data_IF_040944373820
#
_entry.id   IF_040944373820
#
_cell.length_a   1.000
_cell.length_b   1.000
_cell.length_c   1.000
_cell.angle_alpha   90.00
_cell.angle_beta   90.00
_cell.angle_gamma   90.00
#
_symmetry.space_group_name_H-M   'P 1'
#
loop_
_entity.id
_entity.type
_entity.pdbx_description
1 polymer ?
#
# COMPACT_ATOMS: atom_id res chain seq x y z
N UNK A 1 -11.60 15.99 20.98
CA UNK A 1 -11.84 15.38 19.61
C UNK A 1 -12.29 14.10 19.50
N UNK A 2 -13.25 13.57 19.18
CA UNK A 2 -13.63 12.10 19.03
C UNK A 2 -13.01 11.22 17.99
N UNK A 3 -12.26 10.20 18.21
CA UNK A 3 -12.00 9.83 16.99
C UNK A 3 -12.49 8.26 17.09
N UNK A 4 -13.48 8.25 17.71
CA UNK A 4 -14.77 7.02 17.14
C UNK A 4 -15.03 6.67 15.74
N UNK A 5 -15.28 8.15 14.49
CA UNK A 5 -15.46 7.77 13.12
C UNK A 5 -13.97 7.44 12.56
N UNK A 6 -12.62 7.46 13.21
CA UNK A 6 -11.65 6.51 12.39
C UNK A 6 -11.10 5.82 12.21
N UNK A 7 -10.29 5.27 10.83
CA UNK A 7 -10.97 3.66 10.76
C UNK A 7 -9.49 3.72 9.83
N UNK A 8 -9.01 2.25 10.34
CA UNK A 8 -7.54 1.97 10.02
C UNK A 8 -8.35 0.31 9.06
N UNK A 9 -7.66 0.00 7.69
CA UNK A 9 -7.97 -0.91 7.26
C UNK A 9 -6.51 -1.56 6.73
N UNK A 10 -6.44 -2.55 6.70
CA UNK A 10 -4.81 -3.36 6.48
C UNK A 10 -5.29 -3.33 4.38
N UNK A 11 -4.09 -2.50 4.18
CA UNK A 11 -3.90 -1.90 2.65
C UNK A 11 -3.28 -3.46 2.21
N UNK A 12 -1.69 -3.26 2.56
CA UNK A 12 -0.81 -3.93 1.92
C UNK A 12 0.76 -4.23 2.64
N UNK A 13 1.11 -5.35 2.43
CA UNK A 13 2.39 -5.83 2.44
C UNK A 13 3.39 -5.40 1.99
N UNK A 14 4.43 -4.50 2.09
CA UNK A 14 5.86 -4.18 1.12
C UNK A 14 6.84 -5.37 2.42
N UNK A 15 7.08 -6.49 1.26
CA UNK A 15 8.28 -7.42 1.62
C UNK A 15 9.80 -6.64 0.46
N UNK A 16 10.67 -6.09 1.64
CA UNK A 16 11.79 -6.25 1.39
C UNK A 16 13.10 -7.25 0.49
N UNK A 17 13.84 -6.94 -0.85
CA UNK A 17 14.68 -7.65 -0.94
C UNK A 17 16.08 -6.64 -0.62
N UNK A 18 17.20 -7.77 -0.32
CA UNK A 18 17.84 -7.09 0.23
C UNK A 18 18.98 -6.92 -1.16
N UNK A 19 18.90 -7.52 -1.92
CA UNK A 19 18.96 -7.09 -3.47
C UNK A 19 18.38 -7.27 -5.05
N UNK A 20 18.56 -6.77 -5.85
CA UNK A 20 18.14 -6.85 -7.29
C UNK A 20 17.66 -8.66 -7.31
N UNK A 21 18.81 -8.94 -7.25
CA UNK A 21 18.77 -11.00 -7.43
C UNK A 21 17.90 -11.42 -6.36
N UNK A 22 17.91 -11.20 -5.29
CA UNK A 22 16.73 -11.59 -4.53
C UNK A 22 15.30 -11.04 -4.61
N UNK A 23 15.05 -9.95 -5.64
CA UNK A 23 13.57 -9.46 -5.70
C UNK A 23 13.08 -10.47 -6.46
N UNK A 24 14.40 -10.77 -7.73
CA UNK A 24 13.67 -11.58 -8.91
C UNK A 24 13.50 -12.93 -8.42
N UNK A 25 14.12 -13.51 -7.08
CA UNK A 25 14.16 -15.00 -6.80
C UNK A 25 12.62 -15.21 -5.98
N UNK A 26 12.91 -13.83 -5.38
CA UNK A 26 11.37 -13.47 -4.61
C UNK A 26 10.27 -13.55 -5.72
N UNK A 27 10.06 -13.05 -6.71
CA UNK A 27 9.03 -12.80 -7.71
C UNK A 27 8.83 -14.40 -8.39
N UNK A 28 10.21 -14.71 -8.84
CA UNK A 28 9.90 -16.54 -9.47
C UNK A 28 9.42 -17.58 -8.39
N UNK A 29 9.59 -17.11 -7.07
CA UNK A 29 8.81 -18.52 -6.06
C UNK A 29 7.14 -17.94 -5.83
N UNK A 30 7.04 -16.96 -5.80
CA UNK A 30 5.58 -16.36 -6.18
C UNK A 30 5.00 -16.80 -7.48
N UNK A 31 5.70 -17.12 -8.43
CA UNK A 31 5.36 -16.96 -10.14
C UNK A 31 5.45 -18.81 -9.95
N UNK A 32 6.25 -19.20 -9.74
CA UNK A 32 5.99 -20.53 -10.37
C UNK A 32 5.96 -21.86 -9.49
N UNK A 33 6.29 -21.21 -7.81
CA UNK A 33 5.60 -22.22 -6.88
C UNK A 33 4.01 -21.83 -6.73
N UNK A 34 3.62 -20.63 -5.98
CA UNK A 34 2.22 -20.26 -6.28
C UNK A 34 1.22 -19.73 -7.19
N UNK A 35 1.93 -19.56 -8.80
CA UNK A 35 1.00 -19.72 -9.68
C UNK A 35 0.49 -18.47 -9.92
N UNK A 36 0.90 -16.93 -9.18
CA UNK A 36 0.80 -15.22 -9.69
C UNK A 36 1.48 -15.30 -10.97
N UNK A 37 0.33 -14.74 -11.74
CA UNK A 37 0.91 -14.40 -13.25
C UNK A 37 0.40 -13.26 -13.18
N UNK A 38 -0.16 -12.01 -12.81
CA UNK A 38 -0.69 -11.18 -13.26
C UNK A 38 0.07 -10.05 -11.94
N UNK A 39 0.88 -9.33 -12.81
CA UNK A 39 1.54 -8.51 -11.35
C UNK A 39 1.41 -7.08 -12.50
N UNK A 40 1.19 -5.90 -11.10
CA UNK A 40 1.25 -4.31 -11.57
C UNK A 40 2.55 -3.96 -11.05
N UNK A 41 3.59 -3.89 -12.15
CA UNK A 41 4.44 -3.41 -11.51
C UNK A 41 4.76 -1.86 -11.90
N UNK A 42 5.71 -1.64 -10.85
CA UNK A 42 5.59 0.23 -11.03
C UNK A 42 7.92 0.02 -10.73
N UNK A 43 8.19 1.32 -11.28
CA UNK A 43 9.54 0.87 -11.55
C UNK A 43 10.36 0.41 -9.99
N UNK A 44 9.62 0.73 -8.53
CA UNK A 44 10.21 0.07 -7.52
C UNK A 44 10.09 -1.58 -7.22
N UNK A 45 8.95 -1.81 -7.48
CA UNK A 45 8.31 -3.22 -7.01
C UNK A 45 6.92 -3.40 -7.77
N UNK A 46 6.87 -4.71 -7.45
CA UNK A 46 5.68 -5.38 -8.67
C UNK A 46 4.52 -5.42 -7.54
N UNK A 47 3.21 -5.66 -7.32
CA UNK A 47 2.04 -5.50 -6.82
C UNK A 47 1.51 -6.76 -7.64
N UNK A 48 0.84 -7.95 -6.46
CA UNK A 48 -0.06 -8.97 -6.94
C UNK A 48 -1.58 -8.27 -7.45
N UNK A 49 -2.24 -8.89 -8.22
CA UNK A 49 -3.15 -8.25 -8.40
C UNK A 49 -3.97 -7.78 -7.56
N UNK A 50 -4.42 -8.33 -6.58
CA UNK A 50 -4.86 -8.08 -5.85
C UNK A 50 -4.61 -6.70 -4.49
N UNK A 51 -3.67 -5.83 -4.98
CA UNK A 51 -2.66 -5.47 -4.49
C UNK A 51 -2.30 -5.41 -2.96
N UNK A 52 -2.35 -6.72 -2.14
CA UNK A 52 -2.21 -6.98 -0.92
C UNK A 52 -0.75 -7.16 -1.05
N UNK A 53 0.08 -7.85 -1.43
CA UNK A 53 1.23 -8.03 -1.45
C UNK A 53 2.22 -7.35 -2.49
N UNK A 54 3.47 -6.06 -1.99
CA UNK A 54 4.33 -5.63 -2.82
C UNK A 54 5.22 -6.33 -3.30
N UNK A 55 6.07 -6.81 -3.84
CA UNK A 55 7.36 -7.36 -3.70
C UNK A 55 8.35 -6.31 -4.64
N UNK A 56 9.43 -5.83 -3.22
CA UNK A 56 10.12 -4.61 -3.68
C UNK A 56 11.20 -5.28 -4.77
N UNK A 57 11.76 -4.43 -5.47
CA UNK A 57 13.17 -5.45 -6.00
C UNK A 57 14.13 -5.14 -5.70
N UNK A 58 14.29 -4.21 -4.64
CA UNK A 58 15.34 -3.99 -4.02
C UNK A 58 15.33 -3.34 -2.10
N UNK A 59 15.81 -3.25 -1.54
CA UNK A 59 15.71 -2.44 0.09
C UNK A 59 15.25 -1.14 -0.46
N UNK A 60 13.50 -1.43 0.25
CA UNK A 60 12.43 -0.26 0.71
C UNK A 60 12.96 0.26 2.01
N UNK A 61 11.55 0.85 2.76
CA UNK A 61 11.33 1.48 3.69
C UNK A 61 11.03 0.41 4.81
N UNK A 62 11.85 0.09 5.70
CA UNK A 62 12.01 -0.72 7.21
C UNK A 62 12.56 -1.20 6.60
N UNK A 63 13.07 -2.37 7.79
CA UNK A 63 14.10 -3.25 7.76
C UNK A 63 13.63 -4.89 7.06
N UNK A 64 12.53 -4.87 7.23
CA UNK A 64 11.74 -6.20 6.62
C UNK A 64 10.62 -5.88 5.71
N UNK A 65 10.29 -4.51 5.15
CA UNK A 65 9.66 -3.66 4.63
C UNK A 65 8.79 -3.23 4.89
N UNK A 66 7.27 -2.57 4.67
CA UNK A 66 6.32 -1.83 5.13
C UNK A 66 4.92 -2.89 5.22
N UNK A 67 4.28 -1.62 5.89
CA UNK A 67 2.31 -2.11 6.32
C UNK A 67 1.76 -1.19 6.28
N UNK A 68 0.93 -1.22 4.88
CA UNK A 68 0.40 -0.17 4.24
C UNK A 68 -1.13 -0.26 4.97
N UNK A 69 -1.49 1.14 5.57
CA UNK A 69 -2.80 0.44 5.97
C UNK A 69 -4.13 2.17 5.35
N UNK A 70 -5.06 1.82 5.14
CA UNK A 70 -6.09 2.70 4.30
C UNK A 70 -6.87 3.62 5.20
N UNK A 71 -6.81 4.66 5.28
CA UNK A 71 -7.47 5.73 6.52
C UNK A 71 -8.66 6.49 5.86
N UNK A 72 -9.52 6.73 6.09
CA UNK A 72 -10.80 7.71 6.31
C UNK A 72 -10.88 8.82 5.96
N UNK A 73 -9.62 9.61 7.11
CA UNK A 73 -9.67 10.74 7.17
C UNK A 73 -8.29 11.07 7.37
N UNK A 74 -7.25 11.59 6.50
CA UNK A 74 -5.70 11.45 6.82
C UNK A 74 -5.33 12.29 7.94
N UNK A 75 -5.85 13.86 7.66
CA UNK A 75 -5.48 14.48 9.11
C UNK A 75 -5.64 14.40 10.26
N UNK A 76 -7.20 13.59 10.62
CA UNK A 76 -7.56 12.61 12.15
C UNK A 76 -6.71 11.62 12.12
N UNK A 77 -6.53 10.87 11.31
CA UNK A 77 -5.71 9.69 11.73
C UNK A 77 -3.77 10.14 12.04
N UNK A 78 -3.42 11.09 11.22
CA UNK A 78 -1.91 11.68 11.95
C UNK A 78 -2.55 12.19 13.16
N UNK A 79 -3.17 13.63 13.62
CA UNK A 79 -3.42 13.66 14.79
C UNK A 79 -3.55 12.78 15.53
N UNK A 80 -4.25 11.39 15.56
CA UNK A 80 -4.62 10.42 16.60
C UNK A 80 -3.02 9.45 16.65
N UNK A 81 -2.69 9.74 15.36
CA UNK A 81 -1.25 8.62 16.05
C UNK A 81 -0.08 9.64 16.76
N UNK A 82 -0.04 10.52 16.37
CA UNK A 82 0.83 11.86 16.87
C UNK A 82 0.42 11.69 18.53
N UNK A 83 -1.04 11.60 18.68
CA UNK A 83 -1.56 11.64 20.10
C UNK A 83 -1.36 10.08 21.00
N UNK A 84 -1.05 9.12 20.41
CA UNK A 84 -0.45 7.83 20.73
C UNK A 84 1.01 7.86 20.83
N UNK A 85 1.82 8.93 20.59
CA UNK A 85 3.38 9.00 20.83
C UNK A 85 3.86 8.55 19.53
N UNK A 86 3.36 8.54 18.22
CA UNK A 86 3.97 7.62 17.34
C UNK A 86 4.22 8.97 16.16
N UNK A 87 5.33 9.66 15.75
CA UNK A 87 6.09 10.44 14.72
C UNK A 87 6.05 10.28 13.46
N UNK A 88 4.94 11.34 12.56
CA UNK A 88 5.17 10.98 11.46
C UNK A 88 5.95 11.72 10.74
N UNK A 89 6.56 10.76 9.70
CA UNK A 89 8.04 11.27 8.37
C UNK A 89 7.30 11.97 7.12
N UNK A 90 7.56 13.51 7.81
CA UNK A 90 6.73 14.14 6.74
C UNK A 90 7.87 14.44 5.48
N UNK A 91 9.43 13.69 5.82
CA UNK A 91 9.93 13.55 4.02
C UNK A 91 9.52 12.68 3.29
N UNK A 92 8.58 11.27 3.98
CA UNK A 92 7.78 10.33 2.81
C UNK A 92 7.02 10.94 2.51
N UNK A 93 6.60 11.87 2.78
CA UNK A 93 4.76 12.60 2.56
C UNK A 93 4.82 12.42 1.20
N UNK A 94 3.74 12.16 0.76
CA UNK A 94 3.68 12.31 -0.67
C UNK A 94 1.82 12.57 -0.53
N UNK A 95 2.15 14.06 -1.80
CA UNK A 95 0.78 14.85 -1.87
C UNK A 95 0.16 14.83 -2.99
N UNK A 96 -1.20 14.82 -2.88
CA UNK A 96 -1.88 15.04 -4.58
C UNK A 96 -1.64 15.98 -5.47
N UNK A 97 -2.31 16.19 -6.61
CA UNK A 97 -2.32 17.31 -7.59
C UNK A 97 -2.18 18.91 -7.23
N UNK A 98 -2.85 18.62 -5.98
CA UNK A 98 -3.03 20.23 -5.29
C UNK A 98 -1.70 20.36 -4.57
N UNK A 99 -1.12 19.55 -4.54
CA UNK A 99 0.24 19.87 -3.71
C UNK A 99 -0.10 20.09 -1.88
N UNK A 100 -1.30 20.02 -1.32
CA UNK A 100 -1.44 19.99 -0.33
C UNK A 100 -2.28 19.15 0.57
N UNK A 101 -2.54 18.13 -0.84
CA UNK A 101 -3.04 17.03 0.54
C UNK A 101 -2.41 15.81 0.37
N UNK A 102 -1.90 15.37 1.97
CA UNK A 102 -0.98 14.44 1.93
C UNK A 102 -2.02 13.04 1.70
N UNK A 103 -1.25 11.86 0.54
CA UNK A 103 -2.14 10.99 0.40
C UNK A 103 -1.70 9.54 0.83
N UNK A 104 -0.30 9.69 1.02
CA UNK A 104 0.33 8.74 1.67
C UNK A 104 1.77 9.57 2.73
N UNK A 105 1.76 8.76 3.78
CA UNK A 105 3.05 9.14 5.05
C UNK A 105 3.08 8.46 5.74
N UNK A 106 4.73 7.96 6.26
CA UNK A 106 5.03 6.64 7.20
C UNK A 106 5.11 7.35 8.59
N UNK A 107 4.66 6.23 9.29
CA UNK A 107 5.48 6.53 10.77
C UNK A 107 7.41 6.73 10.41
N UNK A 108 7.78 7.50 11.63
CA UNK A 108 9.67 7.64 12.03
C UNK A 108 10.23 6.66 11.73
N UNK A 109 9.31 6.07 13.45
CA UNK A 109 9.93 4.47 13.64
C UNK A 109 9.57 3.27 12.94
N UNK A 110 10.27 2.02 13.45
CA UNK A 110 9.56 1.02 12.93
C UNK A 110 9.31 -0.11 13.79
N UNK A 111 8.32 -0.72 13.51
CA UNK A 111 7.35 -2.02 14.28
C UNK A 111 7.78 -3.49 13.87
N UNK A 112 8.42 -3.95 14.61
CA UNK A 112 9.40 -4.85 14.08
C UNK A 112 9.86 -4.95 13.03
N UNK A 113 10.61 -4.26 12.64
CA UNK A 113 11.26 -4.48 11.81
C UNK A 113 10.25 -3.46 10.15
N UNK A 114 9.61 -3.62 10.65
CA UNK A 114 8.06 -2.65 9.17
C UNK A 114 8.47 -1.28 9.62
N UNK A 115 8.54 -0.58 8.62
CA UNK A 115 7.64 0.90 8.68
C UNK A 115 6.50 0.83 8.34
N UNK A 116 5.49 1.86 9.41
CA UNK A 116 4.22 1.53 9.12
C UNK A 116 3.78 3.05 8.05
N UNK A 117 3.09 2.85 7.05
CA UNK A 117 2.51 4.01 6.13
C UNK A 117 0.76 3.63 6.25
N UNK A 118 0.33 5.06 6.93
CA UNK A 118 -0.88 5.51 6.25
C UNK A 118 -1.26 6.32 5.08
N UNK A 119 -2.25 6.03 4.03
CA UNK A 119 -2.72 6.01 2.40
C UNK A 119 -4.34 6.29 2.62
N UNK A 120 -4.50 6.65 1.87
CA UNK A 120 -6.16 7.12 1.33
C UNK A 120 -6.39 6.01 0.33
N UNK A 121 -7.87 5.62 0.69
CA UNK A 121 -8.28 4.44 -0.35
C UNK A 121 -9.12 5.49 -1.71
N UNK A 122 -8.05 5.33 -2.69
CA UNK A 122 -8.41 5.91 -3.72
C UNK A 122 -9.42 4.94 -4.11
N UNK A 123 -11.02 6.02 -4.29
CA UNK A 123 -11.73 5.25 -4.64
C UNK A 123 -11.99 4.28 -5.82
N UNK A 124 -12.74 2.84 -4.89
CA UNK A 124 -12.27 1.78 -5.80
C UNK A 124 -11.70 1.40 -7.19
N UNK A 125 -10.87 0.94 -7.58
CA UNK A 125 -10.68 0.52 -8.47
C UNK A 125 -12.04 -0.78 -8.86
N UNK A 126 -13.01 -0.78 -9.50
CA UNK A 126 -14.20 -1.70 -9.44
C UNK A 126 -15.13 -0.12 -9.82
N UNK A 127 -15.23 -0.13 -11.25
CA UNK A 127 -16.67 -0.34 -12.34
C UNK A 127 -16.92 -1.71 -12.24
N UNK A 128 -17.52 -2.56 -11.95
CA UNK A 128 -17.97 -3.50 -12.49
C UNK A 128 -18.84 -2.77 -14.10
N UNK A 129 -18.00 -3.63 -14.93
CA UNK A 129 -18.04 -3.49 -16.43
C UNK A 129 -19.59 -3.76 -16.10
N UNK A 130 -20.85 -3.04 -16.47
CA UNK A 130 -21.80 -3.64 -16.97
C UNK A 130 -21.90 -4.56 -18.00
N UNK A 131 -21.63 -5.56 -18.00
CA UNK A 131 -22.24 -6.13 -19.52
C UNK A 131 -23.33 -6.25 -19.98
N UNK A 132 -23.21 -5.04 -21.13
CA UNK A 132 -24.79 -4.78 -21.64
C UNK A 132 -25.25 -6.11 -21.75
N UNK A 133 -26.12 -6.33 -21.81
CA UNK A 133 -27.22 -7.76 -21.97
C UNK A 133 -27.15 -7.84 -23.66
N UNK A 134 -26.13 -9.08 -23.96
CA UNK A 134 -26.34 -9.76 -25.34
C UNK A 134 -27.86 -9.95 -25.65
N UNK A 135 -28.61 -9.61 -26.54
CA UNK A 135 -30.20 -9.75 -26.59
C UNK A 135 -29.76 -10.92 -27.39
N UNK A 136 -30.34 -12.31 -26.66
CA UNK A 136 -30.19 -13.58 -27.71
C UNK A 136 -31.54 -13.30 -28.64
N UNK A 137 -31.53 -13.30 -30.18
CA UNK A 137 -32.09 -13.50 -31.02
C UNK A 137 -33.66 -13.32 -31.29
N UNK A 138 -34.23 -12.43 -32.24
CA UNK A 138 -35.13 -13.07 -32.54
C UNK A 138 -35.11 -13.85 -33.67
#
# INVERSE_FOLDING_TARGET
MDFNDLKFEFGHVGINAQSPEEGEKMKAFFTDVFGYKNYREIPASYFTEDNKMELMKKMGKGTMGHLGFFVNDMPLAIKYLESKGYTMDYDTARYDADGKTIKLIFLVEEINGFRIHITVKKAPFYKENELEAIPVAG
#
